data_IF_099541845232
#
_entry.id   IF_099541845232
#
_cell.length_a   1.000
_cell.length_b   1.000
_cell.length_c   1.000
_cell.angle_alpha   90.00
_cell.angle_beta   90.00
_cell.angle_gamma   90.00
#
_symmetry.space_group_name_H-M   'P 1'
#
loop_
_entity.id
_entity.type
_entity.pdbx_description
1 polymer ?
#
# COMPACT_ATOMS: atom_id res chain seq x y z
N UNK A 1 -15.18 -20.52 29.28
CA UNK A 1 -13.42 -20.67 29.26
C UNK A 1 -12.73 -19.57 28.50
N UNK A 2 -12.22 -18.60 28.44
CA UNK A 2 -11.72 -17.64 27.74
C UNK A 2 -10.03 -17.93 27.57
N UNK A 3 -9.44 -17.79 26.43
CA UNK A 3 -8.73 -18.66 25.62
C UNK A 3 -7.44 -17.76 25.99
N UNK A 4 -6.34 -18.58 26.79
CA UNK A 4 -4.94 -18.19 27.43
C UNK A 4 -4.17 -17.34 26.65
N UNK A 5 -4.08 -17.64 25.47
CA UNK A 5 -3.36 -17.38 23.98
C UNK A 5 -3.85 -16.39 23.10
N UNK A 6 -3.78 -15.35 22.38
CA UNK A 6 -4.56 -14.88 21.38
C UNK A 6 -3.59 -15.16 20.29
N UNK A 7 -4.01 -15.03 19.10
CA UNK A 7 -3.28 -15.64 17.36
C UNK A 7 -3.15 -13.61 16.92
N UNK A 8 -2.19 -13.33 16.41
CA UNK A 8 -2.26 -12.24 15.68
C UNK A 8 -1.73 -13.12 14.53
N UNK A 9 -2.49 -12.03 13.30
CA UNK A 9 -1.47 -12.74 12.08
C UNK A 9 -0.90 -11.61 11.16
N UNK A 10 0.22 -11.13 10.89
CA UNK A 10 0.50 -9.66 10.22
C UNK A 10 0.92 -10.21 8.95
N UNK A 11 1.00 -8.93 8.21
CA UNK A 11 0.86 -9.15 6.34
C UNK A 11 2.80 -9.25 6.79
N UNK A 12 3.81 -8.88 7.49
CA UNK A 12 5.33 -8.70 7.59
C UNK A 12 5.61 -7.35 7.05
N UNK A 13 4.88 -6.38 7.38
CA UNK A 13 5.44 -4.95 6.59
C UNK A 13 6.74 -4.31 7.74
N UNK A 14 7.60 -4.03 7.72
CA UNK A 14 8.77 -3.83 8.75
C UNK A 14 8.36 -3.14 9.66
N UNK A 15 7.67 -2.18 9.17
CA UNK A 15 6.91 -1.25 10.22
C UNK A 15 6.04 -2.08 11.91
N UNK A 16 6.20 -3.44 11.55
CA UNK A 16 5.65 -3.96 12.55
C UNK A 16 6.19 -5.11 12.92
N UNK A 17 7.91 -5.14 12.69
CA UNK A 17 8.56 -6.02 13.17
C UNK A 17 9.71 -5.18 14.28
N UNK A 18 9.25 -4.73 15.26
CA UNK A 18 10.63 -4.39 16.16
C UNK A 18 10.50 -5.26 17.59
N UNK A 19 11.38 -5.22 18.09
CA UNK A 19 11.61 -6.02 19.34
C UNK A 19 11.00 -4.98 20.38
N UNK A 20 10.36 -4.31 20.51
CA UNK A 20 9.61 -3.30 21.66
C UNK A 20 7.97 -4.03 21.12
N UNK A 21 7.71 -4.29 19.95
CA UNK A 21 6.44 -4.93 19.53
C UNK A 21 6.53 -6.31 19.80
N UNK A 22 7.93 -6.89 19.37
CA UNK A 22 7.59 -8.67 20.05
C UNK A 22 7.41 -9.05 21.90
N UNK A 23 7.98 -8.07 22.61
CA UNK A 23 8.14 -8.11 23.73
C UNK A 23 6.79 -7.40 24.43
N UNK A 24 6.04 -6.89 24.11
CA UNK A 24 4.28 -6.60 24.14
C UNK A 24 3.58 -7.40 23.75
N UNK A 25 3.90 -8.13 22.57
CA UNK A 25 3.26 -9.43 22.28
C UNK A 25 3.30 -10.78 23.15
N UNK A 26 4.44 -10.88 24.17
CA UNK A 26 4.91 -11.80 24.72
C UNK A 26 4.36 -11.84 26.01
N UNK A 27 4.57 -10.33 26.28
CA UNK A 27 4.30 -10.29 27.79
C UNK A 27 2.50 -10.14 28.28
N UNK A 28 1.81 -10.04 26.97
CA UNK A 28 0.17 -10.25 26.63
C UNK A 28 -0.38 -11.43 26.23
N UNK A 29 0.55 -12.82 26.34
CA UNK A 29 0.20 -13.77 25.42
C UNK A 29 0.01 -13.61 24.30
N UNK A 30 0.26 -12.82 23.41
CA UNK A 30 0.13 -13.35 21.64
C UNK A 30 1.04 -13.69 21.03
N UNK A 31 0.65 -14.48 20.44
CA UNK A 31 1.47 -15.53 19.38
C UNK A 31 1.50 -14.35 17.98
N UNK A 32 2.51 -14.05 17.53
CA UNK A 32 2.34 -13.17 16.53
C UNK A 32 2.96 -13.92 15.12
N UNK A 33 2.09 -14.04 13.90
CA UNK A 33 2.44 -14.79 13.45
C UNK A 33 2.64 -13.98 11.91
N UNK A 34 3.77 -13.55 10.94
CA UNK A 34 4.00 -13.58 10.10
C UNK A 34 3.90 -13.99 8.56
N UNK A 35 3.19 -13.63 7.63
CA UNK A 35 2.74 -14.36 6.45
C UNK A 35 3.73 -14.35 5.78
N UNK A 36 4.71 -15.07 4.49
CA UNK A 36 5.16 -14.75 3.82
C UNK A 36 5.25 -13.85 2.93
N UNK A 37 6.02 -13.38 2.25
CA UNK A 37 6.12 -12.10 1.14
C UNK A 37 5.05 -12.42 0.30
N UNK A 38 4.30 -11.53 -0.14
CA UNK A 38 3.23 -11.42 -1.22
C UNK A 38 2.46 -12.73 -0.95
N UNK A 39 1.87 -13.47 0.67
CA UNK A 39 0.89 -14.50 0.74
C UNK A 39 -0.27 -13.33 1.29
N UNK A 40 -0.27 -12.11 1.30
CA UNK A 40 -1.50 -11.43 1.73
C UNK A 40 -2.86 -11.70 0.69
N UNK A 41 -2.80 -11.22 0.04
CA UNK A 41 -4.42 -12.08 -0.70
C UNK A 41 -4.70 -13.22 -0.84
N UNK A 42 -3.97 -14.01 -0.55
CA UNK A 42 -4.54 -15.58 -0.17
C UNK A 42 -4.45 -16.19 0.86
N UNK A 43 -4.04 -15.42 2.26
CA UNK A 43 -3.86 -15.68 4.11
C UNK A 43 -4.93 -14.52 4.29
N UNK A 44 -4.89 -13.43 4.08
CA UNK A 44 -5.45 -12.17 4.87
C UNK A 44 -6.73 -12.11 5.04
N UNK A 45 -7.80 -12.69 5.82
CA UNK A 45 -8.87 -12.40 5.94
C UNK A 45 -9.58 -11.11 5.26
N UNK A 46 -8.93 -10.30 5.41
CA UNK A 46 -9.57 -8.67 5.55
C UNK A 46 -9.40 -8.56 3.85
N UNK A 47 -8.08 -9.13 3.06
CA UNK A 47 -7.88 -8.68 1.72
C UNK A 47 -9.34 -9.91 0.69
N UNK A 48 -9.15 -10.80 1.17
CA UNK A 48 -9.99 -12.14 0.77
C UNK A 48 -11.25 -11.71 0.69
N UNK A 49 -12.00 -11.00 1.78
CA UNK A 49 -13.29 -11.05 2.14
C UNK A 49 -13.86 -9.31 2.54
N UNK A 50 -13.25 -8.45 3.20
CA UNK A 50 -13.49 -7.28 3.44
C UNK A 50 -13.36 -6.20 2.48
N UNK A 51 -12.36 -6.12 2.08
CA UNK A 51 -11.44 -5.19 1.53
C UNK A 51 -12.22 -4.54 0.20
N UNK A 52 -12.88 -6.06 -0.56
CA UNK A 52 -13.07 -5.74 -1.77
C UNK A 52 -14.72 -4.99 -1.79
N UNK A 53 -15.42 -5.70 -1.00
CA UNK A 53 -16.84 -4.99 -0.72
C UNK A 53 -16.42 -3.32 -0.06
N UNK A 54 -15.44 -2.91 0.83
CA UNK A 54 -14.72 -1.96 1.43
C UNK A 54 -14.95 -0.57 0.01
N UNK A 55 -13.71 -1.10 -0.79
CA UNK A 55 -13.10 -0.28 -1.48
C UNK A 55 -14.74 -0.16 -2.39
N UNK A 56 -15.66 -0.86 -3.10
CA UNK A 56 -17.14 -0.99 -3.78
C UNK A 56 -17.66 0.34 -3.38
N UNK A 57 -17.88 0.05 -1.98
CA UNK A 57 -19.16 1.00 -1.10
C UNK A 57 -18.04 2.15 -1.23
N UNK A 58 -16.99 2.30 -0.89
CA UNK A 58 -16.38 3.72 -0.91
C UNK A 58 -16.38 4.57 -2.64
N UNK A 59 -16.36 3.75 -2.91
CA UNK A 59 -16.39 4.13 -5.16
C UNK A 59 -17.62 4.19 -5.07
N UNK A 60 -19.03 4.22 -4.58
CA UNK A 60 -19.96 4.71 -4.93
C UNK A 60 -20.12 6.23 -4.25
N UNK A 61 -19.81 5.90 -3.04
CA UNK A 61 -19.72 7.35 -2.18
C UNK A 61 -19.13 8.35 -3.05
N UNK A 62 -18.10 8.65 -3.51
CA UNK A 62 -16.89 9.15 -4.32
C UNK A 62 -17.57 9.27 -6.06
N UNK A 63 -18.61 8.40 -6.16
CA UNK A 63 -19.36 8.68 -7.46
C UNK A 63 -20.96 9.68 -6.77
N UNK A 64 -20.98 9.69 -5.85
CA UNK A 64 -22.76 10.52 -4.90
C UNK A 64 -23.44 9.72 -4.99
N UNK A 65 -23.36 8.12 -5.50
CA UNK A 65 -24.54 7.50 -5.71
C UNK A 65 -25.35 7.42 -4.35
N UNK A 66 -24.26 6.97 -3.15
CA UNK A 66 -24.95 6.72 -2.02
C UNK A 66 -24.32 7.38 -0.31
N UNK A 67 -24.89 7.20 0.35
CA UNK A 67 -23.94 7.36 1.71
C UNK A 67 -23.14 5.84 1.84
N UNK A 68 -21.72 5.55 2.08
CA UNK A 68 -21.18 4.70 2.14
C UNK A 68 -21.00 4.46 3.90
N UNK A 69 -21.41 3.14 4.57
CA UNK A 69 -21.86 2.96 5.75
C UNK A 69 -21.05 1.70 5.84
N UNK A 70 -19.43 2.15 6.32
CA UNK A 70 -18.24 0.97 6.96
C UNK A 70 -18.79 0.10 7.34
N UNK A 71 -19.96 -0.11 8.10
CA UNK A 71 -20.66 -0.62 9.52
C UNK A 71 -21.18 -1.83 8.68
N UNK A 72 -21.70 -1.18 7.30
CA UNK A 72 -22.36 -2.74 6.21
C UNK A 72 -21.29 -3.62 5.67
N UNK A 73 -20.10 -3.28 5.64
CA UNK A 73 -18.78 -4.31 5.14
C UNK A 73 -18.26 -4.88 6.46
N UNK A 74 -18.42 -4.43 7.35
CA UNK A 74 -18.05 -5.24 8.46
C UNK A 74 -19.17 -5.88 9.23
N UNK A 75 -19.58 -6.80 8.57
CA UNK A 75 -20.56 -7.97 9.47
C UNK A 75 -19.78 -9.05 9.54
N UNK A 76 -20.51 -9.71 10.74
CA UNK A 76 -19.90 -10.98 11.22
C UNK A 76 -19.98 -12.24 10.31
N UNK A 77 -20.85 -12.07 9.28
CA UNK A 77 -20.85 -13.49 7.71
C UNK A 77 -19.96 -12.78 7.25
N UNK A 78 -19.56 -11.51 6.96
CA UNK A 78 -18.64 -11.31 5.76
C UNK A 78 -17.07 -11.36 6.35
N UNK A 79 -17.02 -11.35 7.56
CA UNK A 79 -15.80 -11.56 8.40
C UNK A 79 -15.12 -13.30 8.52
N UNK A 80 -16.36 -14.24 8.62
CA UNK A 80 -16.71 -15.45 8.71
C UNK A 80 -16.26 -16.10 7.08
N UNK A 81 -16.94 -15.44 6.27
CA UNK A 81 -16.33 -15.76 4.87
C UNK A 81 -14.95 -15.53 4.78
N UNK A 82 -14.36 -14.25 4.55
CA UNK A 82 -12.90 -14.00 4.80
C UNK A 82 -11.78 -15.08 5.21
N UNK A 83 -12.46 -15.46 6.53
CA UNK A 83 -11.58 -16.73 7.46
C UNK A 83 -11.82 -17.92 6.78
N UNK A 84 -12.78 -18.13 6.17
CA UNK A 84 -13.21 -19.83 5.26
C UNK A 84 -12.63 -19.48 3.95
N UNK A 85 -12.50 -17.77 3.33
CA UNK A 85 -11.55 -17.75 1.88
C UNK A 85 -10.67 -18.10 1.87
N UNK A 86 -9.70 -17.81 3.21
CA UNK A 86 -8.34 -17.87 3.44
C UNK A 86 -7.67 -19.23 3.98
N UNK A 87 -8.78 -19.87 3.81
CA UNK A 87 -8.94 -21.47 4.69
C UNK A 87 -8.15 -21.62 6.28
N UNK A 88 -8.11 -20.52 6.86
CA UNK A 88 -8.12 -20.56 8.35
C UNK A 88 -9.34 -20.93 9.12
N UNK A 89 -10.37 -20.24 8.72
CA UNK A 89 -11.78 -21.30 9.54
C UNK A 89 -13.05 -21.40 8.28
N UNK A 90 -13.51 -22.49 8.39
CA UNK A 90 -12.40 -24.23 8.77
C UNK A 90 -11.37 -23.79 8.50
N UNK A 91 -10.09 -24.52 8.82
CA UNK A 91 -9.15 -24.86 8.95
C UNK A 91 -8.91 -25.65 7.55
N UNK A 92 -8.46 -25.15 6.29
CA UNK A 92 -8.59 -26.21 4.90
C UNK A 92 -7.10 -25.44 4.43
N UNK A 93 -5.90 -25.95 4.26
CA UNK A 93 -4.63 -25.89 3.74
C UNK A 93 -5.10 -25.97 2.35
N UNK A 94 -5.48 -27.13 1.86
CA UNK A 94 -6.18 -27.36 0.30
C UNK A 94 -6.32 -26.08 -0.34
N UNK A 95 -7.43 -25.43 0.20
CA UNK A 95 -7.77 -24.24 -0.21
C UNK A 95 -7.22 -23.59 -0.70
N UNK A 96 -6.10 -23.00 -0.48
CA UNK A 96 -4.52 -22.15 -0.11
C UNK A 96 -3.97 -22.80 -0.92
N UNK A 97 -3.33 -23.98 -0.74
CA UNK A 97 -2.57 -24.70 -1.61
C UNK A 97 -2.22 -24.70 -2.98
N UNK A 98 -3.88 -25.11 -3.31
CA UNK A 98 -4.03 -25.08 -5.51
C UNK A 98 -4.15 -23.63 -5.43
N UNK A 99 -4.21 -22.59 -5.00
CA UNK A 99 -3.85 -21.23 -5.83
C UNK A 99 -2.63 -21.17 -5.72
N UNK A 100 -1.64 -22.29 -4.70
CA UNK A 100 -0.21 -21.50 -5.57
C UNK A 100 0.08 -22.06 -6.45
N UNK A 101 -0.26 -21.95 -7.64
CA UNK A 101 0.68 -22.45 -8.66
C UNK A 101 2.17 -21.73 -8.55
N UNK A 102 3.01 -23.12 -8.05
CA UNK A 102 4.57 -22.97 -8.32
C UNK A 102 4.81 -22.85 -9.57
N UNK A 103 4.78 -21.87 -10.07
CA UNK A 103 5.81 -21.60 -11.43
C UNK A 103 7.08 -21.36 -10.81
N UNK A 104 7.81 -22.83 -10.48
CA UNK A 104 9.34 -22.36 -10.28
C UNK A 104 9.38 -22.59 -11.94
N UNK A 105 9.99 -21.33 -11.79
CA UNK A 105 10.58 -20.28 -12.78
C UNK A 105 12.37 -21.02 -12.99
N UNK A 106 12.28 -22.57 -13.36
CA UNK A 106 13.61 -22.69 -13.80
C UNK A 106 14.13 -21.78 -15.17
N UNK A 107 14.90 -21.16 -14.95
CA UNK A 107 15.21 -19.89 -16.62
C UNK A 107 15.11 -21.35 -17.25
N UNK A 108 14.08 -21.13 -17.72
CA UNK A 108 14.52 -22.42 -19.04
C UNK A 108 15.10 -21.67 -20.49
N UNK A 109 16.18 -22.89 -19.91
CA UNK A 109 17.54 -22.65 -20.80
C UNK A 109 16.83 -22.62 -22.48
N UNK A 110 17.60 -21.63 -22.84
CA UNK A 110 16.97 -20.79 -24.23
C UNK A 110 17.01 -22.50 -24.66
N UNK A 111 15.56 -22.76 -25.41
CA UNK A 111 15.79 -24.34 -26.44
C UNK A 111 16.58 -23.62 -27.66
N UNK A 112 17.62 -23.97 -28.21
CA UNK A 112 18.02 -23.90 -29.83
C UNK A 112 16.97 -24.49 -30.17
N UNK A 113 16.03 -23.89 -30.74
CA UNK A 113 15.17 -24.09 -31.99
C UNK A 113 15.63 -24.24 -32.92
N UNK A 114 15.96 -25.38 -33.85
CA UNK A 114 17.43 -25.73 -34.63
C UNK A 114 17.19 -24.45 -35.57
N UNK A 115 18.27 -24.22 -35.98
CA UNK A 115 18.97 -23.21 -36.90
C UNK A 115 17.71 -22.90 -38.23
N UNK A 116 17.15 -21.83 -37.98
CA UNK A 116 16.25 -21.53 -38.94
C UNK A 116 16.68 -20.52 -39.25
N UNK A 117 17.87 -20.02 -40.34
CA UNK A 117 19.17 -19.17 -41.15
C UNK A 117 18.49 -17.95 -40.29
N UNK A 118 19.83 -17.10 -39.81
CA UNK A 118 19.22 -16.25 -38.90
C UNK A 118 19.51 -14.78 -39.76
N UNK A 119 19.17 -14.86 -40.94
CA UNK A 119 18.76 -13.58 -41.85
C UNK A 119 17.54 -13.53 -41.96
N UNK A 120 16.48 -14.57 -41.44
CA UNK A 120 14.95 -14.12 -41.87
C UNK A 120 14.30 -13.52 -40.23
N UNK A 121 15.35 -12.86 -39.24
CA UNK A 121 14.24 -12.34 -38.51
C UNK A 121 14.91 -11.05 -37.63
N UNK A 122 13.70 -10.23 -37.32
CA UNK A 122 13.65 -9.05 -37.13
C UNK A 122 14.28 -8.33 -35.76
N UNK A 123 15.39 -8.14 -35.51
CA UNK A 123 16.21 -7.94 -34.62
C UNK A 123 15.78 -6.80 -33.80
N UNK A 124 16.01 -7.42 -32.30
CA UNK A 124 14.97 -7.01 -31.45
C UNK A 124 15.88 -5.77 -30.12
N UNK A 125 16.80 -5.98 -30.80
CA UNK A 125 17.60 -5.03 -29.76
C UNK A 125 18.97 -4.63 -31.20
N UNK A 126 19.12 -3.43 -30.06
CA UNK A 126 20.74 -2.86 -30.70
C UNK A 126 22.20 -3.76 -31.20
N UNK A 127 22.07 -4.80 -29.86
CA UNK A 127 23.47 -5.49 -30.43
C UNK A 127 22.61 -6.63 -31.29
N UNK A 128 21.77 -7.17 -31.82
CA UNK A 128 21.07 -8.00 -32.71
C UNK A 128 21.27 -7.10 -34.02
N UNK A 129 20.47 -5.93 -34.13
CA UNK A 129 20.86 -5.19 -35.27
C UNK A 129 22.03 -4.89 -35.56
N UNK A 130 23.12 -4.80 -34.58
CA UNK A 130 24.86 -4.32 -35.04
C UNK A 130 25.61 -5.53 -35.80
N UNK A 131 25.32 -6.63 -34.76
CA UNK A 131 25.28 -7.89 -35.92
C UNK A 131 24.65 -8.35 -37.26
N UNK A 132 23.63 -7.95 -37.21
CA UNK A 132 23.38 -8.05 -38.49
C UNK A 132 23.54 -6.95 -39.68
N UNK A 133 23.34 -5.65 -39.23
CA UNK A 133 24.25 -4.88 -40.50
C UNK A 133 26.37 -4.85 -40.40
N UNK A 134 26.55 -5.34 -39.67
CA UNK A 134 28.01 -6.29 -39.57
C UNK A 134 27.84 -6.89 -40.74
N UNK A 135 27.45 -8.06 -40.24
CA UNK A 135 27.29 -9.26 -41.56
C UNK A 135 26.96 -9.13 -42.92
N UNK A 136 25.78 -8.11 -42.71
CA UNK A 136 25.12 -7.73 -44.47
C UNK A 136 26.59 -7.03 -44.87
N UNK A 137 27.14 -6.01 -44.30
CA UNK A 137 28.16 -5.10 -44.86
C UNK A 137 29.32 -5.87 -45.12
N UNK A 138 29.95 -6.37 -44.64
CA UNK A 138 30.75 -7.85 -44.53
C UNK A 138 31.08 -8.36 -45.86
N UNK A 139 29.49 -9.47 -45.96
CA UNK A 139 29.05 -10.28 -47.00
C UNK A 139 29.40 -9.18 -48.38
N UNK A 140 28.29 -7.95 -48.71
CA UNK A 140 28.53 -6.95 -49.49
C UNK A 140 29.83 -6.92 -49.86
N UNK A 141 30.69 -6.59 -49.52
CA UNK A 141 32.01 -5.84 -49.35
C UNK A 141 33.03 -7.02 -49.84
N UNK A 142 32.59 -8.71 -49.40
CA UNK A 142 33.69 -9.73 -49.76
C UNK A 142 32.92 -10.10 -51.32
N UNK A 143 32.02 -9.86 -51.69
CA UNK A 143 31.14 -10.50 -52.92
C UNK A 143 31.08 -11.93 -52.40
N UNK A 144 30.63 -11.90 -51.29
CA UNK A 144 30.27 -13.65 -50.84
C UNK A 144 28.83 -13.72 -51.32
N UNK A 145 28.17 -15.03 -51.43
CA UNK A 145 26.76 -15.38 -51.50
C UNK A 145 26.03 -15.36 -50.44
N UNK A 146 25.03 -14.13 -50.32
CA UNK A 146 24.42 -14.24 -49.20
C UNK A 146 23.92 -15.28 -48.83
N UNK A 147 23.45 -16.03 -47.62
CA UNK A 147 22.01 -17.26 -47.47
C UNK A 147 20.92 -16.49 -47.77
N UNK A 148 20.84 -15.13 -47.89
CA UNK A 148 19.45 -14.69 -48.40
C UNK A 148 19.50 -13.56 -49.18
N UNK A 149 18.33 -12.79 -49.80
CA UNK A 149 18.34 -11.17 -50.74
C UNK A 149 19.08 -10.28 -49.60
N UNK A 150 19.67 -9.20 -50.31
CA UNK A 150 20.14 -8.53 -49.44
C UNK A 150 18.75 -7.49 -49.60
N UNK A 151 17.37 -7.67 -50.16
CA UNK A 151 16.33 -6.41 -50.02
C UNK A 151 15.50 -7.33 -48.68
N UNK A 152 16.10 -8.66 -48.57
CA UNK A 152 15.07 -9.55 -47.28
C UNK A 152 15.72 -8.63 -45.99
N UNK A 153 16.86 -8.37 -46.04
CA UNK A 153 17.60 -7.75 -45.14
C UNK A 153 17.66 -6.49 -44.98
N UNK A 154 17.06 -5.65 -45.92
CA UNK A 154 16.97 -4.36 -45.78
C UNK A 154 15.54 -4.15 -45.33
N UNK A 155 14.60 -5.03 -45.68
CA UNK A 155 13.06 -5.43 -45.28
C UNK A 155 12.96 -5.29 -43.70
N UNK A 156 13.96 -6.26 -43.29
CA UNK A 156 13.81 -6.49 -41.66
C UNK A 156 14.41 -4.91 -41.25
N UNK A 157 15.19 -4.61 -41.57
CA UNK A 157 15.87 -3.46 -40.61
C UNK A 157 14.81 -2.31 -40.95
N UNK A 158 14.30 -1.93 -41.66
CA UNK A 158 12.96 -1.24 -41.65
C UNK A 158 11.96 -1.53 -40.94
N UNK A 159 11.70 -2.64 -41.02
CA UNK A 159 10.51 -3.16 -40.03
C UNK A 159 10.90 -3.31 -38.05
N UNK A 160 12.43 -3.24 -38.20
CA UNK A 160 12.77 -3.23 -37.11
C UNK A 160 12.65 -1.45 -36.70
N UNK A 161 12.60 -0.82 -36.97
CA UNK A 161 13.01 0.80 -37.24
C UNK A 161 11.71 1.29 -36.85
N UNK A 162 10.67 0.33 -37.47
CA UNK A 162 9.28 1.32 -37.63
C UNK A 162 8.73 1.06 -36.36
N UNK A 163 8.76 -0.74 -35.76
CA UNK A 163 8.64 -0.79 -34.43
C UNK A 163 9.32 -0.24 -33.38
N UNK A 164 10.82 0.33 -32.81
CA UNK A 164 11.45 0.93 -32.49
C UNK A 164 10.64 2.69 -32.17
N UNK A 165 10.40 3.13 -33.64
CA UNK A 165 9.43 4.52 -34.10
C UNK A 165 8.12 4.55 -33.08
N UNK A 166 7.19 3.67 -33.21
CA UNK A 166 5.72 3.29 -32.58
C UNK A 166 6.33 3.04 -31.00
N UNK A 167 7.22 2.23 -30.26
CA UNK A 167 7.26 1.94 -29.08
C UNK A 167 7.79 3.54 -28.63
N UNK A 168 8.80 4.15 -29.36
CA UNK A 168 9.17 5.51 -28.39
C UNK A 168 7.83 6.42 -28.42
N UNK A 169 6.90 6.41 -29.41
CA UNK A 169 5.90 7.40 -29.51
C UNK A 169 5.17 6.82 -27.92
N UNK A 170 4.87 5.71 -28.13
CA UNK A 170 4.55 5.01 -26.72
C UNK A 170 5.11 5.41 -25.57
N UNK A 171 6.01 5.48 -25.49
CA UNK A 171 6.94 5.60 -24.27
C UNK A 171 7.02 7.19 -23.75
N UNK A 172 7.04 7.87 -25.10
CA UNK A 172 7.16 9.18 -24.73
C UNK A 172 5.63 9.78 -23.92
N UNK A 173 4.14 9.40 -24.81
CA UNK A 173 3.00 9.46 -24.39
C UNK A 173 2.98 9.30 -23.04
N UNK A 174 3.46 8.32 -22.52
CA UNK A 174 3.42 7.40 -21.20
C UNK A 174 4.55 8.56 -20.19
N UNK A 175 5.40 8.35 -20.60
CA UNK A 175 6.14 10.01 -19.40
C UNK A 175 5.33 11.27 -19.76
N UNK A 176 4.79 11.51 -20.04
CA UNK A 176 3.93 12.79 -20.20
C UNK A 176 3.00 12.59 -19.37
N UNK A 177 2.31 11.42 -19.30
CA UNK A 177 1.00 11.54 -18.78
C UNK A 177 1.72 11.29 -17.24
N UNK A 178 2.77 10.47 -16.76
CA UNK A 178 2.86 10.32 -15.43
C UNK A 178 4.00 11.69 -14.84
N UNK A 179 4.27 12.20 -15.74
CA UNK A 179 5.08 13.68 -15.27
C UNK A 179 4.07 14.77 -15.12
N UNK A 180 2.23 14.53 -15.99
CA UNK A 180 1.53 15.31 -15.50
C UNK A 180 0.82 14.99 -14.67
N UNK A 181 0.52 13.69 -13.78
CA UNK A 181 0.36 13.19 -12.56
C UNK A 181 0.81 13.71 -11.67
N UNK A 182 2.26 13.41 -12.05
CA UNK A 182 2.91 14.25 -10.89
C UNK A 182 3.63 15.57 -10.35
N UNK A 183 3.21 16.00 -11.48
CA UNK A 183 2.62 17.96 -11.22
C UNK A 183 1.09 18.07 -10.39
N UNK A 184 0.08 17.39 -10.27
CA UNK A 184 -0.79 17.37 -10.25
C UNK A 184 -1.07 17.27 -8.50
N UNK A 185 -0.43 15.79 -8.34
CA UNK A 185 0.46 15.28 -7.37
C UNK A 185 1.64 16.30 -6.36
N UNK A 186 2.32 16.57 -6.72
CA UNK A 186 3.19 18.04 -6.24
C UNK A 186 2.12 19.22 -6.15
N UNK A 187 1.42 19.63 -6.52
CA UNK A 187 0.44 21.11 -6.49
C UNK A 187 -0.72 20.78 -5.41
N UNK A 188 -1.15 19.25 -5.08
CA UNK A 188 -2.12 18.98 -4.57
C UNK A 188 -1.08 19.14 -2.81
N UNK A 189 0.15 18.57 -3.02
CA UNK A 189 0.72 18.72 -1.56
C UNK A 189 1.35 19.88 -1.37
N UNK A 190 1.68 20.73 -1.85
CA UNK A 190 1.99 22.31 -2.01
C UNK A 190 0.64 22.90 -0.79
N UNK A 191 -0.80 22.92 -2.00
CA UNK A 191 -1.87 23.60 -1.37
C UNK A 191 -2.22 23.11 0.07
N UNK A 192 -2.27 21.46 0.14
CA UNK A 192 -2.05 21.14 1.83
C UNK A 192 -1.58 21.60 2.70
N UNK A 193 0.15 22.04 2.35
CA UNK A 193 0.99 22.15 3.57
C UNK A 193 1.03 24.24 3.74
N UNK A 194 0.54 24.40 2.12
CA UNK A 194 0.18 26.27 2.33
C UNK A 194 -1.16 26.66 3.64
N UNK A 195 -2.29 25.69 3.41
CA UNK A 195 -3.43 25.63 4.00
C UNK A 195 -3.15 25.42 5.55
N UNK A 196 -2.01 24.45 5.32
CA UNK A 196 -1.46 24.29 7.02
C UNK A 196 -0.57 25.09 7.64
N UNK A 197 -0.13 26.02 6.51
CA UNK A 197 0.79 27.01 7.15
C UNK A 197 0.31 28.60 7.26
N UNK A 198 -0.86 29.03 6.97
CA UNK A 198 -1.89 29.98 7.27
C UNK A 198 -2.91 29.76 8.65
N UNK A 199 -3.03 28.09 8.43
CA UNK A 199 -3.67 28.31 10.30
C UNK A 199 -2.45 27.86 11.03
N UNK A 200 -2.31 29.15 11.93
CA UNK A 200 -0.90 29.43 12.82
C UNK A 200 -1.55 28.40 14.27
N UNK A 201 -1.10 27.14 13.96
CA UNK A 201 -0.60 26.32 15.12
C UNK A 201 0.64 27.12 15.92
N UNK A 202 0.01 27.35 16.90
CA UNK A 202 1.09 27.73 18.05
C UNK A 202 2.43 27.01 17.93
N UNK A 203 3.46 27.61 17.69
CA UNK A 203 4.39 26.98 17.98
C UNK A 203 4.49 25.76 19.19
N UNK A 204 4.89 24.52 19.32
CA UNK A 204 4.96 24.02 20.51
C UNK A 204 5.45 24.60 21.86
N UNK A 205 6.63 25.66 20.97
CA UNK A 205 6.88 26.14 22.57
C UNK A 205 6.01 27.36 23.20
N UNK A 206 4.98 27.70 22.13
CA UNK A 206 4.46 29.18 22.44
C UNK A 206 2.80 28.41 23.38
N UNK A 207 2.21 26.96 22.54
CA UNK A 207 1.86 26.01 23.39
C UNK A 207 2.12 25.46 24.90
N UNK A 208 3.52 25.19 25.16
CA UNK A 208 4.11 25.06 26.46
C UNK A 208 4.57 26.02 27.33
N UNK A 209 4.28 27.34 26.64
CA UNK A 209 4.31 28.82 27.80
C UNK A 209 3.17 28.80 28.31
N UNK A 210 1.70 28.05 27.30
CA UNK A 210 0.79 28.68 28.19
C UNK A 210 -0.16 27.53 28.77
N UNK A 211 0.75 26.02 28.64
CA UNK A 211 0.48 25.77 29.76
C UNK A 211 1.53 25.50 31.12
N UNK A 212 2.74 26.55 31.13
CA UNK A 212 3.06 26.70 32.24
C UNK A 212 2.65 28.26 32.55
N UNK A 213 1.98 28.51 32.04
CA UNK A 213 1.64 30.22 32.58
C UNK A 213 0.26 29.41 33.34
N UNK A 214 -0.64 28.63 32.73
CA UNK A 214 -1.88 28.11 33.59
C UNK A 214 -1.38 27.24 34.81
N UNK A 215 -0.38 26.51 34.84
CA UNK A 215 0.08 25.79 35.70
C UNK A 215 0.55 26.59 36.88
N UNK A 216 0.86 27.85 36.80
CA UNK A 216 1.61 29.00 37.70
C UNK A 216 0.64 29.19 38.32
N UNK A 217 -0.52 29.90 37.45
CA UNK A 217 -2.05 30.36 37.88
C UNK A 217 -2.97 29.44 38.82
N UNK A 218 -2.63 28.21 38.50
CA UNK A 218 -3.42 27.31 39.62
C UNK A 218 -2.63 26.88 40.67
N UNK A 219 -1.59 27.39 40.90
CA UNK A 219 -0.26 26.75 42.20
C UNK A 219 -0.38 27.95 42.75
N UNK A 220 -0.81 29.20 42.30
CA UNK A 220 -0.82 30.68 42.94
C UNK A 220 -2.11 30.94 43.89
N UNK A 221 -3.09 29.82 43.92
CA UNK A 221 -4.14 30.29 44.82
C UNK A 221 -3.66 30.16 45.85
N UNK A 222 -3.64 31.23 47.03
CA UNK A 222 -3.46 31.01 48.15
C UNK A 222 -4.69 30.57 48.94
N UNK A 223 -4.39 29.31 50.23
CA UNK A 223 -5.08 29.12 50.80
C UNK A 223 -6.47 29.63 51.31
N UNK A 224 -7.16 29.95 50.59
CA UNK A 224 -8.85 29.97 50.44
C UNK A 224 -9.30 29.83 52.70
N UNK A 225 -9.75 29.87 53.36
CA UNK A 225 -10.03 29.85 54.71
C UNK A 225 -11.42 28.99 54.41
N UNK A 226 -11.05 28.07 55.25
CA UNK A 226 -12.36 27.15 55.50
C UNK A 226 -13.39 27.88 55.38
N UNK A 227 -14.55 27.56 55.57
CA UNK A 227 -15.91 28.24 55.58
C UNK A 227 -16.58 27.29 57.23
N UNK A 228 -16.40 28.16 57.94
CA UNK A 228 -16.93 27.71 59.20
C UNK A 228 -18.56 26.97 59.27
N UNK A 229 -19.29 25.75 59.50
CA UNK A 229 -20.20 24.83 59.28
C UNK A 229 -21.29 26.33 60.26
N UNK A 230 -22.36 26.76 59.21
CA UNK A 230 -23.27 28.18 60.21
C UNK A 230 -24.17 27.04 60.91
N UNK A 231 -23.69 27.61 62.47
CA UNK A 231 -25.18 26.33 62.96
C UNK A 231 -26.41 26.82 62.52
N UNK A 232 -27.65 25.72 62.71
CA UNK A 232 -28.62 25.89 62.04
C UNK A 232 -29.40 26.67 63.67
N UNK A 233 -30.36 27.83 63.30
CA UNK A 233 -30.80 28.59 64.72
C UNK A 233 -31.82 27.49 65.18
N UNK A 234 -32.06 27.52 66.60
CA UNK A 234 -32.75 26.60 67.47
C UNK A 234 -34.04 26.49 67.19
N UNK A 235 -34.91 25.82 66.46
CA UNK A 235 -36.41 25.57 66.58
C UNK A 235 -37.04 25.98 67.99
N UNK A 236 -37.75 27.20 67.55
CA UNK A 236 -38.64 28.20 68.24
C UNK A 236 -40.13 27.31 68.81
N UNK A 237 -40.32 27.09 69.95
CA UNK A 237 -41.12 26.62 70.24
C UNK A 237 -41.99 27.54 70.62
N UNK A 238 -43.33 27.19 69.98
CA UNK A 238 -44.99 28.27 69.71
C UNK A 238 -45.65 28.04 71.14
N UNK A 239 -44.71 28.21 72.00
CA UNK A 239 -45.68 27.82 73.21
C UNK A 239 -44.81 28.33 75.10
N UNK A 240 -44.12 29.27 74.83
CA UNK A 240 -43.47 29.99 76.26
C UNK A 240 -43.00 31.54 75.27
N UNK A 241 -43.84 32.74 75.69
CA UNK A 241 -43.52 33.89 75.39
C UNK A 241 -42.48 34.63 76.53
N UNK A 242 -41.52 34.39 76.75
CA UNK A 242 -40.50 35.64 77.06
C UNK A 242 -39.12 35.30 76.80
#
# INVERSE_FOLDING_TARGET
MTGAKRLLILDGHSSHLTAEFDDFCKQNAIICLCMPAHASQLLQPLDVGVFGPLKMAYGKLLEGRMAADARKVFTSAKIRSGFAGAGLKPFNPEHVLSKLTFQLHTPTSPLVKGSISSAFQTPQNTRQLDRKVRSLKNSLNAKRQLSSSPIAHIQHLEKAAQIATQTKLLLEQEIMAIREENGRKRQKKARKQAELGNDRLPRVQEGQNRVQQLDMQLNEQPEESTPVPRRRAPQRCSGCGI
#
